data_IF_207962604903
#
_entry.id   IF_207962604903
#
_cell.length_a   1.000
_cell.length_b   1.000
_cell.length_c   1.000
_cell.angle_alpha   90.00
_cell.angle_beta   90.00
_cell.angle_gamma   90.00
#
_symmetry.space_group_name_H-M   'P 1'
#
loop_
_entity.id
_entity.type
_entity.pdbx_description
1 polymer ?
#
# COMPACT_ATOMS: atom_id res chain seq x y z
N UNK A 1 58.34 -17.65 -38.86
CA UNK A 1 59.01 -16.41 -38.74
C UNK A 1 59.08 -15.66 -37.84
N UNK A 2 59.27 -16.10 -36.20
CA UNK A 2 60.89 -15.29 -36.38
C UNK A 2 60.68 -13.76 -36.21
N UNK A 3 60.37 -12.85 -34.79
CA UNK A 3 61.71 -12.90 -33.74
C UNK A 3 61.43 -11.96 -32.91
N UNK A 4 61.03 -12.29 -31.41
CA UNK A 4 62.16 -12.24 -30.20
C UNK A 4 63.34 -11.44 -30.04
N UNK A 5 62.76 -9.99 -28.69
CA UNK A 5 64.16 -9.88 -27.81
C UNK A 5 63.49 -9.11 -27.10
N UNK A 6 63.98 -9.56 -25.91
CA UNK A 6 64.17 -8.72 -24.61
C UNK A 6 65.64 -8.91 -25.00
N UNK A 7 66.87 -8.15 -24.18
CA UNK A 7 66.43 -8.17 -22.31
C UNK A 7 67.43 -6.56 -22.34
N UNK A 8 67.48 -6.66 -20.66
CA UNK A 8 68.47 -6.32 -19.89
C UNK A 8 69.16 -4.72 -19.87
N UNK A 9 69.03 -4.24 -18.24
CA UNK A 9 69.47 -4.02 -17.39
C UNK A 9 70.23 -3.49 -16.74
N UNK A 10 70.30 -3.05 -15.37
CA UNK A 10 71.44 -2.84 -14.63
C UNK A 10 71.49 -1.05 -13.73
N UNK A 11 71.38 -1.10 -12.58
CA UNK A 11 72.52 -0.90 -11.11
C UNK A 11 72.53 0.37 -11.17
N UNK A 12 72.57 1.09 -10.01
CA UNK A 12 73.13 1.01 -9.15
C UNK A 12 73.22 2.21 -7.80
N UNK A 13 73.06 2.41 -6.61
CA UNK A 13 74.48 2.63 -5.73
C UNK A 13 73.52 3.64 -5.15
N UNK A 14 73.38 3.80 -3.88
CA UNK A 14 73.97 4.64 -2.54
C UNK A 14 72.86 5.39 -1.94
N UNK A 15 73.34 5.51 -0.86
CA UNK A 15 72.58 6.01 0.52
C UNK A 15 73.64 7.47 0.69
N UNK A 16 73.09 7.85 1.56
CA UNK A 16 73.64 7.88 2.77
C UNK A 16 72.15 8.35 3.80
N UNK A 17 72.60 8.09 5.58
CA UNK A 17 71.92 8.22 6.44
C UNK A 17 72.18 9.51 6.79
N UNK A 18 71.05 10.25 7.57
CA UNK A 18 70.45 11.95 8.18
C UNK A 18 69.74 11.65 9.34
N UNK A 19 69.56 11.27 10.07
CA UNK A 19 69.57 11.98 11.52
C UNK A 19 68.16 12.79 12.25
N UNK A 20 68.13 11.85 13.21
CA UNK A 20 66.89 12.76 14.44
C UNK A 20 66.54 14.33 14.18
N UNK A 21 65.19 14.03 14.05
CA UNK A 21 64.33 15.56 14.54
C UNK A 21 63.17 14.84 15.54
N UNK A 22 63.59 15.20 17.23
CA UNK A 22 62.24 14.89 17.82
C UNK A 22 61.21 16.34 18.15
N UNK A 23 60.67 16.40 17.11
CA UNK A 23 59.54 17.77 17.93
C UNK A 23 58.69 16.62 18.38
N UNK A 24 58.26 17.12 19.95
CA UNK A 24 57.49 17.12 20.55
C UNK A 24 56.02 17.74 20.18
N UNK A 25 54.80 17.78 19.54
CA UNK A 25 53.40 18.19 19.84
C UNK A 25 52.91 17.93 20.47
N UNK A 26 52.76 18.54 22.00
CA UNK A 26 51.43 18.75 22.97
C UNK A 26 50.20 18.74 22.47
N UNK A 27 49.61 17.42 22.05
CA UNK A 27 48.29 17.21 21.47
C UNK A 27 47.48 17.75 22.66
N UNK A 28 47.10 18.89 22.78
CA UNK A 28 45.78 19.38 23.37
C UNK A 28 44.14 18.17 23.21
N UNK A 29 44.26 17.50 24.01
CA UNK A 29 43.59 16.63 24.15
C UNK A 29 41.92 17.44 24.02
N UNK A 30 41.04 18.15 22.84
CA UNK A 30 39.78 18.09 22.84
C UNK A 30 39.00 17.07 23.09
N UNK A 31 38.53 17.11 24.74
CA UNK A 31 37.33 16.83 25.24
C UNK A 31 36.27 16.86 24.72
N UNK A 32 35.92 15.88 23.43
CA UNK A 32 34.89 15.62 22.91
C UNK A 32 33.44 15.38 24.26
N UNK A 33 32.35 16.58 24.42
CA UNK A 33 31.56 16.36 25.27
C UNK A 33 30.60 14.95 24.97
N UNK A 34 30.10 14.83 25.73
CA UNK A 34 29.07 13.26 25.94
C UNK A 34 28.16 13.43 25.04
N UNK A 35 27.51 15.01 24.36
CA UNK A 35 27.03 14.91 23.35
C UNK A 35 27.57 14.19 21.84
N UNK A 36 28.65 14.55 21.80
CA UNK A 36 29.29 14.05 20.87
C UNK A 36 29.49 12.45 20.71
N UNK A 37 30.12 11.95 22.08
CA UNK A 37 29.60 10.51 22.14
C UNK A 37 28.49 10.00 21.41
N UNK A 38 27.32 10.10 22.26
CA UNK A 38 26.01 9.76 22.15
C UNK A 38 25.45 10.11 20.64
N UNK A 39 25.45 11.09 20.12
CA UNK A 39 25.44 11.33 19.01
C UNK A 39 25.94 10.69 17.83
N UNK A 40 27.04 9.77 17.99
CA UNK A 40 28.51 8.63 17.26
C UNK A 40 27.38 7.62 17.70
N UNK A 41 26.80 7.57 18.73
CA UNK A 41 26.38 5.79 19.40
C UNK A 41 25.19 5.87 18.59
N UNK A 42 24.31 6.64 18.61
CA UNK A 42 22.94 6.70 17.44
C UNK A 42 23.22 6.42 16.45
N UNK A 43 24.63 7.55 15.73
CA UNK A 43 24.90 7.54 13.85
C UNK A 43 25.36 5.75 13.61
N UNK A 44 25.48 4.95 14.41
CA UNK A 44 26.38 3.77 13.76
C UNK A 44 25.22 2.71 13.21
N UNK A 45 24.44 2.44 14.55
CA UNK A 45 23.11 1.29 13.86
C UNK A 45 21.80 2.16 12.80
N UNK A 46 21.69 3.56 12.81
CA UNK A 46 20.81 3.76 11.72
C UNK A 46 21.59 3.70 10.67
N UNK A 47 22.78 4.21 10.16
CA UNK A 47 23.29 3.93 9.14
C UNK A 47 23.63 2.44 8.65
N UNK A 48 23.77 1.45 9.35
CA UNK A 48 23.65 -0.04 9.33
C UNK A 48 22.80 -0.58 8.29
N UNK A 49 21.78 -0.15 9.33
CA UNK A 49 20.13 -0.40 9.32
C UNK A 49 19.76 0.00 7.97
N UNK A 50 20.49 1.42 7.67
CA UNK A 50 19.76 2.27 6.52
C UNK A 50 20.29 1.56 5.09
N UNK A 51 21.88 1.02 5.32
CA UNK A 51 22.94 0.15 4.23
C UNK A 51 22.42 -0.68 3.70
N UNK A 52 21.60 -1.98 5.12
CA UNK A 52 20.49 -2.72 4.66
C UNK A 52 19.77 -2.94 4.19
N UNK A 53 18.85 -1.89 4.45
CA UNK A 53 17.47 -1.72 3.44
C UNK A 53 17.77 -1.05 2.05
N UNK A 54 19.40 -0.27 1.64
CA UNK A 54 19.31 -0.23 0.76
C UNK A 54 19.80 -1.11 -0.49
N UNK A 55 20.59 -2.02 0.25
CA UNK A 55 21.39 -3.56 -0.21
C UNK A 55 20.30 -4.39 -0.91
N UNK A 56 19.28 -4.19 0.24
CA UNK A 56 18.17 -5.05 -0.11
C UNK A 56 17.14 -4.44 -1.29
N UNK A 57 16.61 -3.42 -1.20
CA UNK A 57 15.70 -2.57 -2.04
C UNK A 57 16.59 -2.29 -3.29
N UNK A 58 17.58 -2.18 -3.51
CA UNK A 58 18.48 -2.23 -4.79
C UNK A 58 18.67 -3.56 -5.83
N UNK A 59 18.85 -4.64 -4.73
CA UNK A 59 18.60 -6.04 -5.16
C UNK A 59 18.33 -6.74 -6.69
N UNK A 60 19.21 -7.34 -7.68
CA UNK A 60 19.12 -7.92 -8.40
C UNK A 60 18.56 -6.46 -9.53
N UNK A 61 19.12 -5.70 -9.77
CA UNK A 61 18.98 -4.97 -11.26
C UNK A 61 17.89 -3.53 -10.47
N UNK A 62 17.36 -3.95 -9.62
CA UNK A 62 16.11 -2.70 -9.19
C UNK A 62 16.71 -0.98 -8.42
N UNK A 63 18.00 -1.40 -8.29
CA UNK A 63 18.96 0.08 -8.21
C UNK A 63 18.95 1.06 -9.55
N UNK A 64 19.56 -0.36 -10.13
CA UNK A 64 19.88 0.60 -11.86
C UNK A 64 18.83 1.28 -12.29
N UNK A 65 17.49 0.13 -12.27
CA UNK A 65 16.55 0.46 -12.76
C UNK A 65 15.21 1.69 -12.20
N UNK A 66 15.82 2.06 -11.59
CA UNK A 66 15.17 2.93 -10.50
C UNK A 66 14.14 2.64 -9.25
N UNK A 67 13.80 1.53 -9.75
CA UNK A 67 12.46 0.56 -8.96
C UNK A 67 13.16 0.76 -7.26
N UNK A 68 14.28 0.55 -6.93
CA UNK A 68 14.52 0.78 -5.46
C UNK A 68 14.49 2.35 -4.96
N UNK A 69 14.52 3.54 -5.92
CA UNK A 69 14.64 4.47 -5.36
C UNK A 69 12.72 4.52 -5.31
N UNK A 70 12.00 4.17 -5.53
CA UNK A 70 10.70 3.93 -5.83
C UNK A 70 10.14 3.29 -4.95
N UNK A 71 10.52 2.44 -4.52
CA UNK A 71 10.67 1.50 -2.83
C UNK A 71 10.85 1.98 -1.79
N UNK A 72 11.81 3.12 -2.24
CA UNK A 72 12.31 3.80 -0.82
C UNK A 72 10.94 5.07 -0.67
N UNK A 73 10.61 5.69 -1.88
CA UNK A 73 9.83 6.81 -1.57
C UNK A 73 8.20 6.29 -1.33
N UNK A 74 7.87 4.56 -1.27
CA UNK A 74 6.57 4.53 -1.35
C UNK A 74 6.95 3.94 0.38
N UNK A 75 8.27 3.61 1.04
CA UNK A 75 7.90 3.19 2.13
C UNK A 75 7.80 4.78 2.98
N UNK A 76 8.84 5.80 2.03
CA UNK A 76 8.49 7.30 3.16
C UNK A 76 6.83 7.24 2.92
N UNK A 77 6.11 7.39 2.04
CA UNK A 77 5.00 7.76 2.05
C UNK A 77 4.10 6.41 2.81
N UNK A 78 4.08 5.59 3.06
CA UNK A 78 3.48 4.75 4.01
C UNK A 78 3.91 4.88 5.55
N UNK A 79 4.94 5.73 5.49
CA UNK A 79 5.37 6.01 6.59
C UNK A 79 4.59 7.17 7.61
N UNK A 80 4.53 7.98 6.49
CA UNK A 80 3.89 9.42 6.47
C UNK A 80 2.41 9.47 6.65
N UNK A 81 1.74 8.39 6.05
CA UNK A 81 0.41 8.37 6.08
C UNK A 81 0.42 7.50 7.35
N UNK A 82 0.68 6.90 7.68
CA UNK A 82 0.85 5.85 9.41
C UNK A 82 0.26 7.19 10.15
N UNK A 83 1.83 8.02 10.65
CA UNK A 83 1.64 9.49 11.45
C UNK A 83 0.52 9.89 11.11
N UNK A 84 -0.04 10.15 10.42
CA UNK A 84 -1.63 11.03 10.55
C UNK A 84 -2.54 10.09 10.68
N UNK A 85 -2.53 9.09 10.53
CA UNK A 85 -3.56 7.66 11.27
C UNK A 85 -3.58 7.78 12.57
N UNK A 86 -2.20 7.55 12.96
CA UNK A 86 -2.08 7.88 14.74
C UNK A 86 -2.76 8.94 15.06
N UNK A 87 -2.45 10.01 14.76
CA UNK A 87 -2.70 11.71 15.50
C UNK A 87 -4.45 11.47 15.27
N UNK A 88 -5.13 11.38 13.87
CA UNK A 88 -6.49 11.21 13.65
C UNK A 88 -7.36 10.08 14.42
N UNK A 89 -6.61 8.97 14.81
CA UNK A 89 -7.03 7.77 15.78
C UNK A 89 -7.18 8.41 16.79
N UNK A 90 -6.23 8.91 17.39
CA UNK A 90 -6.36 9.21 19.08
C UNK A 90 -6.96 10.66 18.88
N UNK A 91 -7.42 11.50 17.72
CA UNK A 91 -7.95 12.93 18.40
C UNK A 91 -9.84 12.07 18.08
N UNK A 92 -9.95 11.67 16.81
CA UNK A 92 -11.18 11.48 16.63
C UNK A 92 -11.83 10.11 16.96
N UNK A 93 -11.18 9.47 17.77
CA UNK A 93 -11.48 8.12 18.62
C UNK A 93 -11.43 7.82 20.10
N UNK A 94 -10.41 8.16 20.25
CA UNK A 94 -10.04 7.99 21.75
C UNK A 94 -10.00 9.18 23.03
N UNK A 95 -10.55 10.63 22.32
CA UNK A 95 -10.57 11.59 23.19
C UNK A 95 -12.28 11.96 23.49
N UNK A 96 -12.84 11.58 23.07
CA UNK A 96 -14.51 12.00 22.93
C UNK A 96 -15.13 10.34 23.44
N UNK A 97 -16.60 10.77 24.36
CA UNK A 97 -17.25 9.17 24.52
C UNK A 97 -17.45 8.37 23.55
N UNK A 98 -17.68 7.60 23.61
CA UNK A 98 -18.46 6.13 22.19
C UNK A 98 -19.09 6.47 21.53
N UNK A 99 -20.66 6.93 21.94
CA UNK A 99 -21.55 7.63 21.19
C UNK A 99 -20.96 8.30 20.50
N UNK A 100 -20.50 9.70 20.74
CA UNK A 100 -19.95 10.91 19.76
C UNK A 100 -18.92 10.07 18.81
N UNK A 101 -18.15 9.51 19.35
CA UNK A 101 -17.15 9.11 18.79
C UNK A 101 -17.58 8.27 17.37
N UNK A 102 -18.64 7.32 17.33
CA UNK A 102 -19.04 6.55 16.23
C UNK A 102 -19.52 7.63 15.56
N UNK A 103 -20.46 8.80 15.95
CA UNK A 103 -20.79 10.09 15.18
C UNK A 103 -19.71 10.56 14.35
N UNK A 104 -19.10 11.38 15.06
CA UNK A 104 -17.46 11.86 14.37
C UNK A 104 -16.79 10.80 13.16
N UNK A 105 -17.01 9.29 13.06
CA UNK A 105 -16.09 8.41 12.70
C UNK A 105 -17.27 7.90 11.58
N UNK A 106 -18.75 8.12 12.02
CA UNK A 106 -19.02 7.78 10.52
C UNK A 106 -19.13 9.20 10.00
N UNK A 107 -19.18 10.35 10.19
CA UNK A 107 -18.91 11.08 9.64
C UNK A 107 -17.97 11.15 8.81
N UNK A 108 -16.59 10.84 9.28
CA UNK A 108 -15.18 10.90 8.35
C UNK A 108 -15.52 9.36 7.51
N UNK A 109 -15.71 8.52 8.05
CA UNK A 109 -16.62 7.71 6.80
C UNK A 109 -16.90 8.53 5.69
N UNK A 110 -17.87 8.71 5.76
CA UNK A 110 -19.09 9.33 4.86
C UNK A 110 -17.85 10.71 3.61
N UNK A 111 -16.98 11.44 4.57
CA UNK A 111 -16.51 12.25 3.93
C UNK A 111 -15.17 11.33 3.22
N UNK A 112 -14.93 9.90 2.80
CA UNK A 112 -13.80 9.82 2.55
C UNK A 112 -14.17 9.38 1.60
N UNK A 113 -15.88 8.47 1.11
CA UNK A 113 -16.29 8.32 -0.09
C UNK A 113 -16.92 9.64 -0.85
N UNK A 114 -16.59 10.84 -0.70
CA UNK A 114 -16.79 12.12 -1.78
C UNK A 114 -15.23 11.96 -2.68
N UNK A 115 -13.88 11.53 -2.43
CA UNK A 115 -13.17 11.31 -3.43
C UNK A 115 -13.69 10.68 -4.67
N UNK A 116 -14.02 8.72 -3.76
CA UNK A 116 -13.78 7.82 -4.78
C UNK A 116 -15.07 8.23 -5.81
N UNK A 117 -16.45 8.85 -5.30
CA UNK A 117 -16.87 9.65 -5.75
C UNK A 117 -17.27 10.08 -7.04
N UNK A 118 -16.46 11.16 -7.02
CA UNK A 118 -15.60 12.79 -7.68
C UNK A 118 -14.96 12.61 -8.32
N UNK A 119 -13.74 11.96 -7.63
CA UNK A 119 -12.53 11.51 -8.38
C UNK A 119 -12.57 10.13 -9.32
N UNK A 120 -12.85 9.69 -9.05
CA UNK A 120 -12.72 8.05 -10.13
C UNK A 120 -13.29 8.36 -12.11
N UNK A 121 -14.70 9.53 -11.77
CA UNK A 121 -14.23 9.63 -13.44
C UNK A 121 -13.41 10.52 -14.36
N UNK A 122 -12.72 11.44 -12.60
CA UNK A 122 -11.59 12.41 -13.02
C UNK A 122 -10.33 12.01 -13.25
N UNK A 123 -9.91 11.33 -12.61
CA UNK A 123 -8.39 10.91 -12.44
C UNK A 123 -8.02 10.20 -13.80
N UNK A 124 -8.79 9.67 -14.43
CA UNK A 124 -8.49 9.07 -15.64
C UNK A 124 -7.58 10.09 -16.47
N UNK A 125 -8.72 10.95 -17.00
CA UNK A 125 -8.42 12.03 -17.82
C UNK A 125 -7.67 13.26 -17.44
N UNK A 126 -7.66 13.49 -16.19
CA UNK A 126 -6.35 14.15 -15.47
C UNK A 126 -5.09 13.31 -15.56
N UNK A 127 -4.75 12.73 -15.55
CA UNK A 127 -4.01 11.69 -15.79
C UNK A 127 -2.97 11.79 -17.02
N UNK A 128 -3.85 11.36 -18.24
CA UNK A 128 -3.74 11.74 -19.84
C UNK A 128 -3.44 13.04 -19.65
N UNK A 129 -3.81 14.10 -19.25
CA UNK A 129 -3.24 15.53 -19.10
C UNK A 129 -1.88 15.91 -18.47
N UNK A 130 -1.59 15.12 -18.10
CA UNK A 130 0.14 15.12 -17.27
C UNK A 130 0.70 13.32 -17.90
N UNK A 131 1.37 13.74 -19.43
CA UNK A 131 2.34 12.90 -19.76
C UNK A 131 3.61 13.15 -19.81
N UNK A 132 3.93 14.28 -18.75
CA UNK A 132 5.11 14.99 -18.82
C UNK A 132 5.37 15.47 -17.48
N UNK A 133 5.46 14.89 -16.27
CA UNK A 133 5.81 15.50 -14.98
C UNK A 133 5.20 14.50 -14.04
N UNK A 134 5.67 13.18 -14.15
CA UNK A 134 5.11 12.40 -13.05
C UNK A 134 5.44 12.37 -11.58
N UNK A 135 7.09 12.62 -11.77
CA UNK A 135 8.05 12.74 -10.68
C UNK A 135 7.49 14.37 -9.71
N UNK A 136 6.80 15.12 -10.97
CA UNK A 136 6.68 16.55 -10.14
C UNK A 136 5.11 16.31 -9.59
N UNK A 137 4.25 15.44 -10.29
CA UNK A 137 3.21 15.16 -9.50
C UNK A 137 3.49 14.48 -8.47
N UNK A 138 4.35 13.44 -8.20
CA UNK A 138 4.35 12.77 -6.84
C UNK A 138 5.05 13.35 -5.78
N UNK A 139 5.82 14.67 -6.03
CA UNK A 139 6.03 15.59 -5.17
C UNK A 139 5.36 16.80 -4.80
N UNK A 140 4.43 16.66 -5.88
CA UNK A 140 3.27 17.40 -5.31
C UNK A 140 2.19 17.16 -4.10
N UNK A 141 2.28 15.79 -4.79
CA UNK A 141 1.18 15.03 -3.69
C UNK A 141 1.30 14.78 -2.09
N UNK A 142 3.31 15.11 -2.40
CA UNK A 142 4.02 14.49 -0.97
C UNK A 142 3.87 16.06 -0.61
N UNK A 143 4.24 17.61 -0.82
CA UNK A 143 4.04 18.52 -0.43
C UNK A 143 2.73 18.70 0.04
N UNK A 144 1.83 18.62 -0.74
CA UNK A 144 0.15 18.87 -0.29
C UNK A 144 0.05 17.98 0.77
N UNK A 145 0.24 17.06 1.18
CA UNK A 145 0.58 16.37 2.44
C UNK A 145 0.65 16.71 3.52
N UNK A 146 2.30 17.09 3.56
CA UNK A 146 2.80 18.17 4.34
C UNK A 146 2.19 19.21 4.78
N UNK A 147 1.98 19.80 4.06
CA UNK A 147 1.25 21.32 4.32
C UNK A 147 -0.01 20.76 4.99
N UNK A 148 -0.82 19.83 4.65
CA UNK A 148 -2.41 19.45 5.30
C UNK A 148 -1.80 19.10 6.64
N UNK A 149 -0.36 18.54 6.88
CA UNK A 149 -0.01 17.91 8.27
C UNK A 149 0.27 18.91 8.92
N UNK A 150 0.98 20.44 9.05
CA UNK A 150 0.53 21.41 9.42
C UNK A 150 -0.97 21.79 9.88
N UNK A 151 -1.76 21.99 9.13
CA UNK A 151 -3.19 22.22 9.34
C UNK A 151 -4.06 21.41 10.05
N UNK A 152 -3.47 20.15 9.60
CA UNK A 152 -4.34 19.10 10.71
C UNK A 152 -3.27 19.72 12.57
N UNK A 153 -2.74 19.76 12.52
CA UNK A 153 -1.48 20.01 13.96
C UNK A 153 -2.21 20.96 14.65
N UNK A 154 -2.66 21.89 14.17
CA UNK A 154 -3.64 23.22 14.71
C UNK A 154 -5.12 22.24 14.58
N UNK A 155 -5.78 22.01 13.77
CA UNK A 155 -6.86 21.25 14.00
C UNK A 155 -7.00 20.15 15.02
N UNK A 156 -6.33 19.07 15.56
CA UNK A 156 -6.43 18.65 15.97
C UNK A 156 -6.15 19.23 17.54
N UNK A 157 -5.79 19.77 18.10
CA UNK A 157 -5.71 20.34 19.59
C UNK A 157 -7.07 21.40 19.38
N UNK A 158 -7.30 22.24 18.45
CA UNK A 158 -8.49 23.49 18.65
C UNK A 158 -10.19 22.03 18.30
N UNK A 159 -9.96 20.83 18.32
CA UNK A 159 -11.28 20.27 17.65
C UNK A 159 -11.57 20.83 16.35
N UNK A 160 -11.41 21.87 16.06
CA UNK A 160 -12.17 22.60 14.66
C UNK A 160 -12.74 21.92 13.50
N UNK A 161 -13.32 22.46 12.70
CA UNK A 161 -14.29 21.81 11.63
C UNK A 161 -12.78 22.15 10.34
N UNK A 162 -11.73 22.35 10.84
CA UNK A 162 -10.71 22.17 9.48
C UNK A 162 -10.52 20.45 9.17
N UNK A 163 -10.10 20.51 10.74
CA UNK A 163 -10.12 18.46 10.57
C UNK A 163 -10.39 17.65 9.77
N UNK A 164 -11.53 17.91 9.34
CA UNK A 164 -12.09 17.09 8.19
C UNK A 164 -12.07 17.44 6.59
N UNK A 165 -12.00 18.62 5.83
CA UNK A 165 -11.56 19.28 4.92
C UNK A 165 -10.03 18.66 4.68
N UNK A 166 -9.28 18.86 5.61
CA UNK A 166 -7.92 18.54 5.77
C UNK A 166 -7.88 17.08 5.93
N UNK A 167 -8.25 16.76 6.05
CA UNK A 167 -8.42 14.78 6.08
C UNK A 167 -8.44 14.40 4.60
N UNK A 168 -9.86 14.90 4.37
CA UNK A 168 -9.93 14.61 2.96
C UNK A 168 -8.98 15.08 1.96
N UNK A 169 -7.87 16.26 2.07
CA UNK A 169 -7.28 16.65 1.16
C UNK A 169 -6.02 15.93 1.22
N UNK A 170 -5.59 15.40 2.54
CA UNK A 170 -4.62 14.17 2.92
C UNK A 170 -4.97 12.97 2.08
N UNK A 171 -5.92 12.22 1.92
CA UNK A 171 -7.02 10.70 1.38
C UNK A 171 -6.62 11.37 -0.05
N UNK A 172 -7.22 12.42 -0.73
CA UNK A 172 -7.21 12.70 -2.02
C UNK A 172 -5.36 12.81 -2.50
N UNK A 173 -4.89 13.48 -1.91
CA UNK A 173 -3.12 13.58 -2.16
C UNK A 173 -2.56 12.10 -2.27
N UNK A 174 -3.02 11.38 -1.55
CA UNK A 174 -2.31 9.63 -0.70
C UNK A 174 -2.87 9.02 -2.17
N UNK A 175 -4.58 9.31 -2.53
CA UNK A 175 -4.55 8.59 -3.62
C UNK A 175 -4.47 8.96 -5.21
N UNK A 176 -3.96 10.76 -5.11
CA UNK A 176 -3.27 10.77 -6.66
C UNK A 176 -1.99 10.04 -6.47
N UNK A 177 -1.29 10.24 -5.60
CA UNK A 177 0.09 9.97 -5.27
C UNK A 177 -0.25 8.23 -5.65
N UNK A 178 -0.98 7.35 -5.71
CA UNK A 178 -1.21 5.78 -5.77
C UNK A 178 -1.00 5.85 -7.15
N UNK A 179 -2.35 6.68 -7.66
CA UNK A 179 -2.41 6.45 -9.08
C UNK A 179 -1.01 7.02 -10.25
N UNK A 180 -0.90 7.85 -9.60
CA UNK A 180 1.27 8.31 -10.47
C UNK A 180 1.72 7.11 -10.33
N UNK A 181 2.05 6.88 -8.88
CA UNK A 181 2.80 5.53 -8.83
C UNK A 181 2.60 4.08 -9.47
N UNK A 182 1.10 3.58 -9.98
CA UNK A 182 0.81 2.87 -10.71
C UNK A 182 1.73 2.76 -12.40
N UNK A 183 1.43 3.86 -12.87
CA UNK A 183 2.00 4.11 -13.60
C UNK A 183 3.39 4.59 -14.48
N UNK A 184 4.20 4.47 -13.12
CA UNK A 184 5.55 5.04 -12.52
C UNK A 184 6.45 3.10 -12.73
N UNK A 185 5.20 2.38 -12.02
CA UNK A 185 5.81 0.64 -11.57
C UNK A 185 6.65 0.44 -13.03
N UNK A 186 5.77 0.19 -14.05
CA UNK A 186 6.09 -0.58 -15.37
C UNK A 186 7.41 0.33 -16.31
N UNK A 187 7.64 1.66 -15.66
CA UNK A 187 8.75 2.51 -16.62
C UNK A 187 10.21 2.13 -15.93
N UNK A 188 10.04 1.62 -14.82
CA UNK A 188 10.95 1.42 -13.72
C UNK A 188 11.54 -0.30 -13.57
N UNK A 189 10.62 -0.47 -14.31
CA UNK A 189 10.83 -2.68 -14.48
C UNK A 189 12.00 -2.91 -15.21
N UNK A 190 12.92 -3.89 -14.04
CA UNK A 190 14.10 -4.63 -14.56
C UNK A 190 13.84 -5.25 -15.64
N UNK A 191 14.72 -5.55 -17.06
CA UNK A 191 14.20 -6.78 -17.63
C UNK A 191 13.76 -8.23 -17.12
N UNK A 192 14.84 -8.49 -15.63
CA UNK A 192 14.01 -9.94 -15.16
C UNK A 192 13.70 -9.94 -14.30
N UNK A 193 12.42 -8.66 -14.31
CA UNK A 193 11.51 -8.69 -13.65
C UNK A 193 9.75 -8.48 -14.09
N UNK A 194 9.14 -9.62 -13.42
CA UNK A 194 7.66 -9.26 -13.87
C UNK A 194 7.15 -7.89 -13.07
N UNK A 195 5.88 -7.74 -13.84
CA UNK A 195 5.16 -6.40 -12.70
C UNK A 195 4.65 -6.92 -11.60
N UNK A 196 4.39 -8.19 -11.51
CA UNK A 196 3.82 -8.44 -10.25
C UNK A 196 4.78 -8.29 -9.44
N UNK A 197 6.01 -9.31 -8.99
CA UNK A 197 6.97 -8.78 -8.81
C UNK A 197 7.42 -7.49 -8.13
N UNK A 198 7.26 -6.89 -8.98
CA UNK A 198 8.11 -5.01 -8.91
C UNK A 198 7.05 -4.27 -7.55
N UNK A 199 5.82 -4.93 -8.40
CA UNK A 199 4.90 -4.35 -7.29
C UNK A 199 4.34 -4.85 -6.11
N UNK A 200 4.80 -6.07 -5.68
CA UNK A 200 5.01 -6.75 -4.37
C UNK A 200 6.03 -5.88 -3.26
N UNK A 201 7.07 -5.79 -4.08
CA UNK A 201 8.65 -5.25 -3.85
C UNK A 201 8.50 -3.72 -2.86
N UNK A 202 7.76 -2.90 -3.77
CA UNK A 202 7.27 -1.85 -3.63
C UNK A 202 6.23 -1.74 -2.44
N UNK A 203 5.30 -2.73 -2.77
CA UNK A 203 3.87 -2.52 -1.60
C UNK A 203 4.87 -3.07 -0.09
N UNK A 204 5.55 -4.26 -0.44
CA UNK A 204 6.12 -5.23 1.15
C UNK A 204 6.92 -3.82 1.85
N UNK A 205 7.76 -2.84 1.03
CA UNK A 205 8.64 -1.94 1.08
C UNK A 205 7.94 -0.56 1.96
N UNK A 206 6.75 -0.49 1.20
CA UNK A 206 5.89 0.31 2.26
C UNK A 206 5.32 0.10 3.29
N UNK A 207 4.69 -1.49 3.64
CA UNK A 207 4.10 -1.93 4.30
C UNK A 207 5.29 -2.05 6.03
N UNK A 208 6.77 -2.22 5.69
CA UNK A 208 7.59 -2.31 6.44
C UNK A 208 7.95 -1.04 6.97
N UNK A 209 7.53 0.15 6.18
CA UNK A 209 7.92 1.57 6.66
C UNK A 209 6.95 1.77 7.36
N UNK A 210 5.81 1.53 7.07
CA UNK A 210 4.46 1.76 8.18
C UNK A 210 4.63 0.72 9.41
N UNK A 211 4.99 -0.26 9.41
CA UNK A 211 4.97 -0.79 10.56
C UNK A 211 6.05 -0.57 11.56
N UNK A 212 6.86 0.18 11.09
CA UNK A 212 8.22 0.81 11.94
C UNK A 212 7.85 2.36 12.44
N UNK A 213 7.12 2.58 11.61
CA UNK A 213 6.84 4.16 11.95
C UNK A 213 5.55 4.36 12.78
N UNK A 214 4.65 2.80 12.66
CA UNK A 214 3.59 3.36 13.69
C UNK A 214 3.90 3.47 14.88
N UNK A 215 4.94 2.62 15.79
CA UNK A 215 5.16 2.60 16.96
C UNK A 215 6.00 3.82 17.68
N UNK A 216 6.85 4.73 16.21
CA UNK A 216 7.26 6.18 16.54
C UNK A 216 6.42 7.17 16.81
N UNK A 217 5.11 7.01 15.96
CA UNK A 217 3.99 7.77 16.03
C UNK A 217 2.85 7.53 17.39
N UNK A 218 2.97 6.50 17.66
CA UNK A 218 2.34 6.03 18.68
C UNK A 218 3.26 6.79 20.31
N UNK A 219 4.67 6.25 20.12
CA UNK A 219 5.22 7.41 21.24
C UNK A 219 5.49 8.91 21.10
N UNK A 220 5.46 9.32 19.72
CA UNK A 220 5.46 10.76 19.63
C UNK A 220 3.98 11.33 20.06
N UNK A 221 2.74 10.91 20.03
CA UNK A 221 1.71 10.96 20.59
C UNK A 221 1.37 10.92 21.98
N UNK A 222 2.35 10.20 22.68
CA UNK A 222 2.13 10.05 24.08
C UNK A 222 3.22 11.84 24.72
N UNK A 223 3.96 12.25 23.50
CA UNK A 223 4.38 13.83 23.84
C UNK A 223 3.14 14.60 23.75
N UNK A 224 2.53 14.23 22.93
CA UNK A 224 0.91 15.60 22.87
C UNK A 224 0.45 14.87 21.45
N UNK A 225 -0.60 15.24 20.77
CA UNK A 225 -1.46 15.03 19.96
C UNK A 225 -0.73 15.63 18.56
N UNK A 226 -0.10 16.99 18.61
CA UNK A 226 0.58 17.46 17.03
C UNK A 226 1.94 17.06 16.87
N UNK A 227 3.07 16.11 17.62
CA UNK A 227 3.75 15.59 17.33
C UNK A 227 3.91 14.91 16.28
N UNK A 228 3.21 13.80 16.18
CA UNK A 228 3.18 12.59 15.04
C UNK A 228 2.84 13.58 13.39
N UNK A 229 2.07 14.52 13.86
CA UNK A 229 1.67 15.48 12.48
C UNK A 229 3.17 16.57 11.96
N UNK A 230 3.50 16.49 13.21
CA UNK A 230 4.90 16.85 12.63
C UNK A 230 6.08 16.22 12.07
N UNK A 231 6.23 15.15 12.58
CA UNK A 231 6.67 13.84 12.23
C UNK A 231 6.25 13.53 10.36
N UNK A 232 5.03 13.81 10.56
CA UNK A 232 4.08 13.53 9.20
C UNK A 232 4.86 15.12 8.57
N UNK A 233 5.06 15.74 8.68
CA UNK A 233 5.78 16.89 7.32
C UNK A 233 6.95 17.07 7.27
N UNK A 234 8.02 16.57 8.18
CA UNK A 234 9.13 15.89 7.62
C UNK A 234 9.58 14.49 7.06
N UNK A 235 8.70 13.86 6.85
CA UNK A 235 8.73 13.03 6.17
C UNK A 235 8.29 13.06 4.73
N UNK A 236 7.00 13.64 4.69
CA UNK A 236 6.60 14.13 3.30
C UNK A 236 7.30 15.35 2.73
N UNK A 237 7.69 16.33 3.66
CA UNK A 237 9.31 16.60 2.63
C UNK A 237 10.21 16.20 2.58
N UNK A 238 10.78 15.27 2.72
CA UNK A 238 11.62 14.06 2.61
C UNK A 238 11.19 13.69 1.12
N UNK A 239 9.81 13.11 1.21
CA UNK A 239 9.50 12.55 0.35
C UNK A 239 9.00 13.26 -1.66
N UNK A 240 8.73 14.66 -0.85
CA UNK A 240 8.88 15.78 -2.39
C UNK A 240 10.47 15.53 -2.86
N UNK A 241 11.48 15.91 -1.99
CA UNK A 241 12.50 15.41 -2.47
C UNK A 241 13.33 14.19 -3.00
N UNK A 242 12.81 12.88 -2.44
CA UNK A 242 12.95 12.06 -2.42
C UNK A 242 12.55 11.54 -4.29
N UNK A 243 10.79 12.27 -4.85
CA UNK A 243 10.00 11.96 -5.50
C UNK A 243 11.32 12.59 -7.17
N UNK A 244 12.01 13.69 -6.96
CA UNK A 244 12.75 14.40 -7.97
C UNK A 244 14.20 13.38 -8.25
N UNK A 245 14.27 12.19 -7.25
CA UNK A 245 15.28 11.71 -7.25
C UNK A 245 15.56 10.31 -8.34
N UNK A 246 13.71 10.17 -8.23
CA UNK A 246 13.37 9.06 -9.66
C UNK A 246 14.14 9.73 -10.53
N UNK A 247 14.55 8.49 -11.64
CA UNK A 247 14.89 8.50 -13.24
C UNK A 247 14.33 9.20 -14.21
N UNK A 248 14.85 10.28 -15.01
CA UNK A 248 13.96 11.25 -15.98
C UNK A 248 13.45 10.03 -16.97
N UNK A 249 13.47 8.97 -17.13
CA UNK A 249 12.89 8.44 -17.96
C UNK A 249 11.48 7.59 -17.39
N UNK A 250 11.21 8.21 -16.35
CA UNK A 250 9.50 8.01 -15.92
C UNK A 250 8.47 9.24 -16.61
N UNK A 251 9.59 10.44 -16.65
CA UNK A 251 8.39 11.52 -17.04
C UNK A 251 8.42 11.42 -18.70
N UNK A 252 9.26 10.37 -19.60
CA UNK A 252 9.19 9.97 -20.49
C UNK A 252 7.79 9.50 -21.63
N UNK A 253 7.36 10.09 -22.49
CA UNK A 253 6.41 9.89 -22.81
C UNK A 253 6.42 8.81 -24.50
N UNK A 254 7.24 8.28 -24.28
CA UNK A 254 7.98 7.23 -25.55
C UNK A 254 6.87 5.88 -25.20
N UNK A 255 6.48 5.85 -26.04
CA UNK A 255 5.86 4.36 -26.15
C UNK A 255 4.05 4.67 -25.65
N UNK A 256 3.68 5.92 -25.40
CA UNK A 256 2.12 6.06 -25.08
C UNK A 256 1.91 6.68 -26.23
N UNK A 257 2.37 7.21 -27.53
CA UNK A 257 1.74 8.08 -28.84
C UNK A 257 1.70 7.09 -29.68
N UNK A 258 2.42 5.97 -30.09
CA UNK A 258 1.98 4.78 -30.31
C UNK A 258 0.18 4.04 -30.26
N UNK A 259 0.71 4.23 -28.94
CA UNK A 259 -0.86 2.88 -28.30
C UNK A 259 -2.16 4.00 -28.46
N UNK A 260 -1.85 5.39 -28.58
CA UNK A 260 -2.80 6.60 -29.28
C UNK A 260 -3.19 6.84 -30.28
N UNK A 261 -2.24 6.57 -31.29
CA UNK A 261 -2.07 6.90 -32.47
C UNK A 261 -2.67 5.27 -33.29
N UNK A 262 -2.36 4.08 -32.80
CA UNK A 262 -2.86 2.80 -32.77
C UNK A 262 -4.75 2.76 -32.60
N UNK A 263 -5.17 3.64 -32.09
CA UNK A 263 -6.36 3.62 -31.32
C UNK A 263 -7.47 4.94 -32.71
N UNK A 264 -6.64 5.95 -32.80
CA UNK A 264 -6.65 6.72 -33.64
C UNK A 264 -6.77 6.19 -35.22
N UNK A 265 -5.89 5.48 -35.38
CA UNK A 265 -5.75 5.00 -36.93
C UNK A 265 -6.97 4.00 -37.36
N UNK A 266 -7.71 3.36 -36.49
CA UNK A 266 -8.70 1.97 -36.67
C UNK A 266 -9.95 2.91 -36.60
N UNK A 267 -9.76 4.58 -35.74
CA UNK A 267 -11.23 5.13 -35.99
C UNK A 267 -11.29 5.74 -37.56
N UNK A 268 -9.93 6.00 -37.98
CA UNK A 268 -10.09 6.77 -38.91
C UNK A 268 -10.53 6.43 -40.32
N UNK A 269 -10.71 4.61 -40.43
CA UNK A 269 -10.34 4.01 -41.55
C UNK A 269 -11.32 2.71 -41.58
N UNK A 270 -12.47 2.61 -40.58
CA UNK A 270 -13.68 2.28 -40.64
C UNK A 270 -14.53 2.70 -40.91
N UNK A 271 -15.77 1.65 -41.77
CA UNK A 271 -16.79 2.18 -42.13
C UNK A 271 -17.83 2.45 -41.42
N UNK A 272 -18.27 3.85 -41.54
CA UNK A 272 -19.79 4.33 -40.66
C UNK A 272 -20.64 3.51 -40.37
N UNK A 273 -19.94 2.60 -39.45
CA UNK A 273 -21.10 1.81 -39.03
C UNK A 273 -21.76 1.92 -37.30
N UNK A 274 -22.97 2.36 -37.49
CA UNK A 274 -23.57 2.21 -35.86
C UNK A 274 -22.54 2.55 -34.64
N UNK A 275 -22.50 3.81 -33.50
CA UNK A 275 -22.17 3.59 -32.55
C UNK A 275 -22.07 2.53 -31.58
N UNK A 276 -20.87 1.79 -31.58
CA UNK A 276 -20.50 0.36 -31.08
C UNK A 276 -20.93 0.98 -29.08
N UNK A 277 -22.41 0.57 -28.42
CA UNK A 277 -21.76 0.69 -27.36
C UNK A 277 -20.89 0.38 -26.37
N UNK A 278 -19.99 1.61 -26.01
CA UNK A 278 -19.12 1.44 -25.52
C UNK A 278 -19.27 -0.01 -24.10
N UNK A 279 -17.87 -0.92 -24.27
CA UNK A 279 -18.09 -1.97 -23.46
C UNK A 279 -18.38 -2.05 -22.24
N UNK A 280 -19.31 -1.87 -21.39
CA UNK A 280 -19.51 -2.32 -19.87
C UNK A 280 -18.99 -3.20 -19.09
N UNK A 281 -19.88 -3.42 -18.09
CA UNK A 281 -18.68 -4.79 -17.02
C UNK A 281 -19.53 -5.75 -17.38
N UNK A 282 -20.63 -6.18 -18.30
CA UNK A 282 -20.76 -7.22 -18.87
C UNK A 282 -20.01 -7.48 -19.96
N UNK A 283 -19.09 -7.07 -20.54
CA UNK A 283 -18.35 -7.28 -21.48
C UNK A 283 -16.69 -7.80 -20.66
N UNK A 284 -16.77 -7.76 -19.39
CA UNK A 284 -15.53 -8.65 -18.82
C UNK A 284 -16.25 -9.87 -18.29
N UNK A 285 -15.50 -10.92 -18.47
CA UNK A 285 -15.59 -12.47 -18.61
C UNK A 285 -16.19 -12.68 -17.51
N UNK A 286 -17.04 -13.89 -16.67
CA UNK A 286 -17.77 -14.28 -15.73
C UNK A 286 -16.73 -14.80 -14.48
N UNK A 287 -15.95 -15.38 -14.95
CA UNK A 287 -14.30 -14.98 -14.23
C UNK A 287 -13.87 -14.34 -13.04
N UNK A 288 -14.07 -12.78 -14.19
CA UNK A 288 -13.49 -11.68 -12.98
C UNK A 288 -14.90 -10.76 -12.09
N UNK A 289 -16.13 -11.52 -12.93
CA UNK A 289 -17.35 -10.55 -12.33
C UNK A 289 -17.52 -12.25 -10.81
N UNK A 290 -17.12 -13.05 -11.01
CA UNK A 290 -17.51 -14.21 -9.57
C UNK A 290 -16.03 -13.27 -8.63
N UNK A 291 -15.03 -13.41 -8.89
CA UNK A 291 -13.66 -13.09 -8.77
C UNK A 291 -13.88 -12.01 -7.73
N UNK A 292 -14.64 -10.50 -8.40
CA UNK A 292 -14.78 -9.33 -8.13
C UNK A 292 -15.70 -9.29 -6.62
N UNK A 293 -16.83 -10.25 -7.09
CA UNK A 293 -17.52 -10.80 -5.93
C UNK A 293 -17.15 -10.95 -4.49
N UNK A 294 -16.50 -11.88 -4.80
CA UNK A 294 -15.68 -12.68 -3.34
C UNK A 294 -14.68 -11.76 -2.81
N UNK A 295 -13.77 -10.94 -3.79
CA UNK A 295 -13.08 -10.02 -3.42
C UNK A 295 -13.92 -8.99 -2.49
N UNK A 296 -15.32 -8.24 -2.81
CA UNK A 296 -16.13 -7.48 -2.25
C UNK A 296 -16.51 -7.81 -1.27
N UNK A 297 -16.95 -9.13 -1.02
CA UNK A 297 -17.28 -9.53 0.49
C UNK A 297 -15.90 -9.77 1.52
N UNK A 298 -14.43 -9.95 1.35
CA UNK A 298 -13.33 -10.03 1.79
C UNK A 298 -13.30 -8.62 2.22
N UNK A 299 -13.29 -7.27 1.20
CA UNK A 299 -13.21 -6.07 1.38
C UNK A 299 -14.43 -5.27 2.77
N UNK A 300 -15.64 -5.82 2.31
CA UNK A 300 -16.74 -5.69 3.12
C UNK A 300 -16.43 -6.33 4.60
N UNK A 301 -16.07 -7.52 5.02
CA UNK A 301 -15.47 -7.72 6.18
C UNK A 301 -14.50 -7.12 7.28
N UNK A 302 -13.51 -6.73 6.19
CA UNK A 302 -12.23 -6.51 6.56
C UNK A 302 -12.77 -4.54 7.06
N UNK A 303 -13.74 -3.93 6.39
CA UNK A 303 -14.11 -2.57 6.88
C UNK A 303 -15.00 -3.04 7.79
N UNK A 304 -15.88 -3.67 7.89
CA UNK A 304 -16.68 -4.37 8.97
C UNK A 304 -15.79 -4.53 10.58
N UNK A 305 -14.57 -5.32 10.50
CA UNK A 305 -13.84 -5.65 11.56
C UNK A 305 -12.99 -4.62 12.06
N UNK A 306 -12.40 -3.59 10.90
CA UNK A 306 -11.75 -2.42 11.71
C UNK A 306 -12.69 -1.71 12.42
N UNK A 307 -13.93 -1.57 12.02
CA UNK A 307 -14.31 -0.43 12.95
C UNK A 307 -15.41 -1.37 14.46
N UNK A 308 -15.87 -2.23 14.03
CA UNK A 308 -16.63 -3.23 14.87
C UNK A 308 -15.59 -3.20 15.87
N UNK A 309 -14.60 -3.87 15.82
CA UNK A 309 -13.73 -4.27 16.69
C UNK A 309 -12.47 -2.80 17.33
N UNK A 310 -12.48 -1.51 16.59
CA UNK A 310 -12.20 -0.58 17.02
C UNK A 310 -13.16 0.40 18.51
N UNK A 311 -14.12 -0.28 18.02
CA UNK A 311 -15.67 -0.18 19.03
C UNK A 311 -15.06 -0.69 20.44
N UNK A 312 -15.47 -2.38 19.51
CA UNK A 312 -16.01 -3.20 20.89
C UNK A 312 -14.73 -3.64 22.08
N UNK A 313 -13.16 -3.25 21.30
CA UNK A 313 -12.16 -3.27 21.99
C UNK A 313 -11.66 -2.38 23.19
N UNK A 314 -12.44 -1.08 22.47
CA UNK A 314 -12.66 0.24 23.16
C UNK A 314 -13.14 0.16 24.50
N UNK A 315 -14.45 -0.82 24.35
CA UNK A 315 -15.28 -0.74 25.72
C UNK A 315 -15.34 -2.11 26.87
N UNK A 316 -14.77 -3.21 25.31
CA UNK A 316 -14.19 -4.53 26.36
C UNK A 316 -12.91 -4.74 25.71
N UNK A 317 -11.71 -4.26 26.48
CA UNK A 317 -10.58 -4.85 26.32
C UNK A 317 -10.10 -5.99 26.32
N UNK A 318 -9.39 -6.79 26.00
CA UNK A 318 -8.94 -8.32 25.47
C UNK A 318 -8.63 -8.11 27.07
N UNK A 319 -8.70 -9.42 28.09
CA UNK A 319 -8.27 -9.43 29.57
C UNK A 319 -7.08 -9.19 29.74
N UNK A 320 -7.12 -8.31 31.02
CA UNK A 320 -5.57 -7.97 31.34
C UNK A 320 -4.99 -6.92 30.63
N UNK A 321 -5.81 -6.48 29.58
CA UNK A 321 -4.63 -4.90 28.93
C UNK A 321 -5.52 -3.75 28.57
N UNK A 322 -4.90 -2.79 28.50
CA UNK A 322 -5.76 -1.63 27.93
C UNK A 322 -6.33 -2.04 26.46
N UNK A 323 -7.62 -0.90 25.99
CA UNK A 323 -8.34 -0.70 24.78
C UNK A 323 -6.46 -0.78 23.76
N UNK A 324 -5.48 0.32 23.99
CA UNK A 324 -5.03 0.34 23.00
C UNK A 324 -3.24 -0.59 22.73
N UNK A 325 -3.60 -1.74 23.77
CA UNK A 325 -2.65 -2.47 23.39
C UNK A 325 -3.52 -3.50 22.71
N UNK A 326 -4.61 -3.65 23.40
CA UNK A 326 -5.74 -4.77 22.30
C UNK A 326 -5.78 -5.11 20.47
N UNK A 327 -6.31 -3.64 20.61
CA UNK A 327 -6.23 -2.85 18.61
C UNK A 327 -4.85 -3.08 18.98
N UNK A 328 -4.00 -2.76 19.38
CA UNK A 328 -2.66 -2.56 18.65
C UNK A 328 -2.30 -3.98 18.13
N UNK A 329 -2.59 -4.97 18.98
CA UNK A 329 -2.48 -6.46 18.88
C UNK A 329 -3.43 -6.86 17.29
N UNK A 330 -4.63 -6.34 17.65
CA UNK A 330 -5.18 -6.82 16.20
C UNK A 330 -5.01 -5.97 14.97
N UNK A 331 -4.39 -4.89 15.15
CA UNK A 331 -3.95 -4.22 13.96
C UNK A 331 -2.56 -4.84 13.48
N UNK A 332 -1.50 -5.47 14.66
CA UNK A 332 -0.64 -5.66 13.95
C UNK A 332 -0.39 -6.71 13.01
N UNK A 333 -1.50 -8.18 13.91
CA UNK A 333 -1.65 -9.10 13.22
C UNK A 333 -2.76 -9.19 12.16
N UNK A 334 -3.40 -7.89 11.43
CA UNK A 334 -3.97 -7.68 10.20
C UNK A 334 -2.73 -7.71 9.43
N UNK A 335 -2.28 -6.65 9.74
CA UNK A 335 -0.69 -5.96 9.16
C UNK A 335 0.51 -7.45 8.59
N UNK A 336 0.33 -8.11 9.83
CA UNK A 336 1.36 -8.98 9.52
C UNK A 336 0.71 -10.25 8.46
N UNK A 337 -0.80 -10.38 8.74
CA UNK A 337 -1.39 -11.19 7.61
C UNK A 337 -1.71 -10.52 5.98
N UNK A 338 -1.46 -9.36 5.98
CA UNK A 338 -1.21 -8.83 4.59
C UNK A 338 0.19 -8.93 4.12
N UNK A 339 1.11 -8.78 5.02
CA UNK A 339 2.44 -8.54 5.03
C UNK A 339 2.49 -10.45 4.24
N UNK A 340 2.24 -10.97 4.66
CA UNK A 340 2.65 -12.75 4.50
C UNK A 340 1.65 -12.94 3.29
N UNK A 341 0.51 -12.08 3.59
CA UNK A 341 -0.56 -12.24 1.75
C UNK A 341 -0.08 -12.29 0.64
N UNK A 342 1.04 -10.91 0.78
CA UNK A 342 1.98 -10.22 -0.37
C UNK A 342 2.45 -11.07 -0.75
N UNK A 343 3.57 -11.62 0.33
CA UNK A 343 4.72 -12.05 -0.27
C UNK A 343 4.51 -13.67 -0.74
N UNK A 344 3.18 -14.47 -0.07
CA UNK A 344 2.81 -15.25 -0.56
C UNK A 344 2.37 -15.32 -1.90
N UNK A 345 1.91 -14.09 -2.37
CA UNK A 345 1.28 -14.11 -3.67
C UNK A 345 1.84 -13.41 -4.64
N UNK A 346 3.23 -13.22 -4.67
CA UNK A 346 4.27 -12.68 -5.08
C UNK A 346 5.21 -14.31 -6.00
N UNK A 347 5.02 -15.02 -4.66
CA UNK A 347 5.50 -16.47 -4.87
C UNK A 347 4.64 -17.63 -5.93
N UNK A 348 3.61 -17.42 -5.46
CA UNK A 348 2.49 -18.48 -6.06
C UNK A 348 1.87 -18.63 -7.73
N UNK A 349 2.97 -17.11 -8.32
CA UNK A 349 2.69 -16.68 -9.59
C UNK A 349 1.43 -16.97 -10.51
N UNK A 350 0.80 -16.72 -10.45
CA UNK A 350 -0.42 -17.12 -11.40
C UNK A 350 -0.66 -18.76 -12.16
N UNK A 351 -0.76 -19.18 -10.57
CA UNK A 351 -1.16 -21.10 -10.82
C UNK A 351 -2.74 -20.67 -10.12
N UNK A 352 -3.61 -20.85 -11.08
CA UNK A 352 -5.50 -20.74 -11.14
C UNK A 352 -5.60 -19.70 -9.79
N UNK A 353 -5.24 -18.36 -10.30
CA UNK A 353 -6.13 -17.31 -9.25
C UNK A 353 -7.27 -17.80 -8.84
N UNK A 354 -8.53 -18.11 -9.68
CA UNK A 354 -9.72 -19.01 -9.27
C UNK A 354 -9.67 -19.34 -7.96
N UNK A 355 -9.30 -20.58 -8.24
CA UNK A 355 -9.24 -21.34 -6.88
C UNK A 355 -8.40 -20.91 -5.59
N UNK A 356 -7.16 -19.90 -5.73
CA UNK A 356 -7.16 -19.04 -4.69
C UNK A 356 -8.00 -18.25 -3.97
N UNK A 357 -8.70 -17.55 -4.67
CA UNK A 357 -10.06 -16.70 -4.10
C UNK A 357 -10.65 -17.40 -3.66
N UNK A 358 -11.53 -18.30 -4.12
CA UNK A 358 -12.06 -19.08 -3.55
C UNK A 358 -11.91 -19.65 -2.36
N UNK A 359 -10.45 -20.66 -2.23
CA UNK A 359 -9.49 -21.23 -1.24
C UNK A 359 -9.55 -20.14 -0.18
N UNK A 360 -9.02 -18.91 -0.34
CA UNK A 360 -9.01 -17.98 0.69
C UNK A 360 -10.28 -17.18 1.16
N UNK A 361 -11.24 -17.27 0.57
CA UNK A 361 -13.10 -16.71 0.99
C UNK A 361 -13.41 -18.06 2.01
N UNK A 362 -13.38 -18.76 1.41
CA UNK A 362 -13.06 -20.22 2.18
C UNK A 362 -12.78 -20.35 3.91
N UNK A 363 -11.44 -19.85 3.93
CA UNK A 363 -10.35 -19.90 5.07
C UNK A 363 -11.09 -18.83 5.96
N UNK A 364 -11.04 -17.35 5.22
CA UNK A 364 -11.74 -16.14 6.18
C UNK A 364 -13.24 -16.76 6.23
N UNK A 365 -14.13 -17.52 5.66
CA UNK A 365 -15.25 -17.69 6.43
C UNK A 365 -15.32 -18.71 7.53
N UNK A 366 -14.21 -19.74 7.25
CA UNK A 366 -14.03 -20.41 8.72
C UNK A 366 -13.83 -20.05 9.86
N UNK A 367 -12.44 -19.06 9.68
CA UNK A 367 -12.33 -18.59 10.89
C UNK A 367 -12.87 -17.30 11.20
N UNK A 368 -14.14 -16.83 10.64
CA UNK A 368 -15.32 -15.73 11.21
C UNK A 368 -16.18 -16.60 12.15
N UNK A 369 -16.59 -18.03 11.31
CA UNK A 369 -17.31 -18.99 11.87
C UNK A 369 -16.36 -18.93 13.39
N UNK A 370 -15.49 -19.98 13.19
CA UNK A 370 -14.75 -20.21 14.50
C UNK A 370 -14.66 -18.86 15.31
N UNK A 371 -14.12 -17.65 15.20
CA UNK A 371 -14.23 -16.87 16.09
C UNK A 371 -15.56 -16.30 16.76
N UNK A 372 -17.06 -16.16 16.10
CA UNK A 372 -18.00 -16.00 16.41
C UNK A 372 -18.26 -17.05 16.89
N UNK A 373 -18.56 -18.16 17.10
CA UNK A 373 -18.53 -19.65 17.89
C UNK A 373 -17.87 -19.61 19.68
N UNK A 374 -16.48 -19.10 19.10
CA UNK A 374 -15.74 -19.76 20.75
C UNK A 374 -14.50 -17.87 20.70
N UNK A 375 -15.92 -16.91 21.28
CA UNK A 375 -15.30 -15.73 20.94
C UNK A 375 -14.07 -15.29 22.23
N UNK A 376 -13.00 -14.88 21.65
CA UNK A 376 -11.84 -14.85 22.50
C UNK A 376 -10.76 -14.53 21.81
N UNK A 377 -9.71 -13.43 22.61
CA UNK A 377 -8.63 -12.57 21.78
C UNK A 377 -7.84 -13.36 21.08
N UNK A 378 -7.66 -14.41 21.24
CA UNK A 378 -6.67 -15.26 20.13
C UNK A 378 -7.20 -15.16 18.80
N UNK A 379 -8.88 -15.85 19.04
CA UNK A 379 -9.23 -15.96 17.87
C UNK A 379 -9.66 -14.65 16.78
N UNK A 380 -9.82 -13.31 17.86
CA UNK A 380 -10.29 -12.19 17.30
C UNK A 380 -8.62 -11.78 16.62
N UNK A 381 -7.92 -12.05 17.04
CA UNK A 381 -6.36 -11.58 16.16
C UNK A 381 -6.05 -12.78 15.37
N UNK A 382 -5.86 -13.95 15.08
CA UNK A 382 -6.23 -15.31 14.21
C UNK A 382 -7.18 -14.68 13.19
N UNK A 383 -8.32 -14.30 13.21
CA UNK A 383 -9.41 -14.11 12.30
C UNK A 383 -8.83 -12.46 11.37
N UNK A 384 -8.14 -11.73 12.20
CA UNK A 384 -7.27 -10.67 11.51
C UNK A 384 -6.40 -10.77 11.11
N UNK A 385 -6.08 -11.63 11.60
CA UNK A 385 -4.58 -11.51 10.40
C UNK A 385 -5.06 -12.89 9.41
N UNK A 386 -5.78 -13.18 9.49
CA UNK A 386 -6.64 -14.84 8.29
C UNK A 386 -7.05 -13.89 7.34
N UNK A 387 -8.00 -12.16 7.51
CA UNK A 387 -8.73 -11.23 7.55
C UNK A 387 -7.30 -10.89 6.28
N UNK A 388 -6.52 -9.99 6.50
CA UNK A 388 -4.88 -9.56 6.18
C UNK A 388 -4.69 -9.90 5.05
N UNK A 389 -4.36 -11.28 5.64
CA UNK A 389 -3.84 -12.01 4.12
C UNK A 389 -4.56 -12.52 3.47
N UNK A 390 -5.77 -12.85 3.76
CA UNK A 390 -6.77 -13.07 2.58
C UNK A 390 -7.07 -12.01 1.45
N UNK A 391 -7.53 -10.98 2.20
CA UNK A 391 -7.27 -9.77 1.45
C UNK A 391 -6.28 -9.49 0.14
N UNK A 392 -4.61 -9.43 0.80
CA UNK A 392 -3.70 -8.99 -0.30
C UNK A 392 -3.49 -10.59 -1.43
N UNK A 393 -4.13 -11.43 -0.77
CA UNK A 393 -3.37 -12.65 -2.55
C UNK A 393 -4.70 -12.53 -2.93
N UNK A 394 -6.07 -12.42 -2.15
CA UNK A 394 -7.71 -12.27 -3.51
C UNK A 394 -7.43 -10.78 -4.12
N UNK A 395 -7.12 -10.22 -3.73
CA UNK A 395 -6.74 -8.46 -4.29
C UNK A 395 -5.24 -8.97 -5.82
N UNK A 396 -4.21 -9.81 -5.05
CA UNK A 396 -3.27 -9.96 -6.52
C UNK A 396 -3.50 -10.75 -7.60
N UNK A 397 -4.96 -12.09 -6.72
CA UNK A 397 -5.24 -12.85 -7.72
C UNK A 397 -6.27 -12.48 -8.69
N UNK A 398 -7.47 -11.37 -8.36
CA UNK A 398 -8.41 -10.28 -9.12
C UNK A 398 -7.69 -9.82 -10.25
N UNK A 399 -6.36 -9.10 -9.82
CA UNK A 399 -5.60 -7.90 -10.28
C UNK A 399 -4.79 -9.21 -11.72
N UNK A 400 -4.70 -10.25 -11.38
CA UNK A 400 -4.13 -11.19 -12.14
C UNK A 400 -5.02 -11.77 -13.85
N UNK A 401 -6.31 -11.84 -12.74
CA UNK A 401 -7.13 -12.31 -13.91
C UNK A 401 -7.83 -10.93 -14.52
N UNK A 402 -7.81 -9.51 -14.08
CA UNK A 402 -8.15 -9.11 -14.93
C UNK A 402 -7.20 -8.39 -15.80
N UNK A 403 -6.02 -8.93 -15.52
CA UNK A 403 -4.86 -8.44 -16.62
C UNK A 403 -4.89 -9.82 -17.70
N UNK A 404 -5.15 -10.83 -17.07
CA UNK A 404 -5.35 -12.20 -18.29
C UNK A 404 -6.85 -12.06 -19.29
N UNK A 405 -7.82 -11.88 -18.58
CA UNK A 405 -9.26 -11.96 -19.26
C UNK A 405 -9.74 -10.75 -19.92
N UNK A 406 -9.32 -9.30 -19.43
CA UNK A 406 -9.87 -7.97 -19.76
C UNK A 406 -9.17 -7.59 -21.45
N UNK A 407 -9.37 -7.49 -22.32
CA UNK A 407 -8.50 -6.46 -23.33
C UNK A 407 -7.84 -5.32 -23.03
N UNK A 408 -7.40 -5.11 -23.79
CA UNK A 408 -5.98 -3.98 -23.31
C UNK A 408 -7.06 -2.74 -23.41
N UNK A 409 -7.64 -2.35 -24.08
CA UNK A 409 -8.17 -1.29 -24.94
C UNK A 409 -8.76 -0.98 -23.35
N UNK A 410 -9.26 -1.99 -22.41
CA UNK A 410 -10.41 -1.74 -21.33
C UNK A 410 -10.22 -1.87 -20.12
N UNK A 411 -8.78 -2.44 -20.10
CA UNK A 411 -8.22 -2.84 -19.03
C UNK A 411 -8.13 -1.98 -17.96
N UNK A 412 -7.45 -0.96 -18.08
CA UNK A 412 -7.43 0.86 -17.27
C UNK A 412 -9.00 0.60 -16.95
N UNK A 413 -9.79 0.73 -17.40
CA UNK A 413 -11.11 1.32 -17.04
C UNK A 413 -11.96 -0.02 -16.36
N UNK A 414 -11.78 -1.71 -15.93
CA UNK A 414 -11.97 -2.58 -15.78
C UNK A 414 -10.73 -2.69 -14.20
N UNK A 415 -10.11 -1.85 -13.93
CA UNK A 415 -9.28 -1.66 -12.53
C UNK A 415 -10.12 -0.62 -11.83
N UNK A 416 -10.10 0.24 -12.35
CA UNK A 416 -10.62 1.83 -12.14
C UNK A 416 -11.97 1.54 -11.14
N UNK A 417 -13.23 0.47 -12.55
CA UNK A 417 -14.42 0.36 -11.74
C UNK A 417 -14.18 -0.48 -10.78
N UNK A 418 -12.99 -1.79 -10.55
CA UNK A 418 -12.86 -2.93 -9.44
C UNK A 418 -12.14 -2.24 -8.05
N UNK A 419 -11.53 -1.53 -8.62
CA UNK A 419 -11.03 -0.62 -6.99
C UNK A 419 -11.86 0.00 -6.75
N UNK A 420 -13.30 1.19 -7.25
CA UNK A 420 -14.07 1.69 -6.71
C UNK A 420 -14.92 0.77 -6.03
N UNK A 421 -15.48 -0.58 -6.70
CA UNK A 421 -16.60 -1.02 -6.00
C UNK A 421 -15.90 -1.78 -4.69
N UNK A 422 -14.52 -2.68 -4.70
CA UNK A 422 -13.85 -2.40 -3.68
C UNK A 422 -14.24 -2.02 -2.41
N UNK A 423 -14.04 -0.49 -2.31
CA UNK A 423 -13.71 0.54 -1.79
C UNK A 423 -15.10 0.75 -1.40
N UNK A 424 -16.19 0.70 -2.07
CA UNK A 424 -17.70 1.16 -1.70
C UNK A 424 -17.96 -0.50 -0.62
N UNK A 425 -17.76 -1.16 -1.23
CA UNK A 425 -17.87 -2.52 -0.13
C UNK A 425 -17.00 -2.75 1.03
N UNK A 426 -15.74 -1.60 1.08
CA UNK A 426 -14.50 -1.63 2.22
C UNK A 426 -15.86 -0.98 3.61
N UNK A 427 -16.19 0.40 2.83
CA UNK A 427 -17.16 1.09 3.33
C UNK A 427 -18.71 0.89 3.69
N UNK A 428 -19.18 -0.04 2.99
CA UNK A 428 -20.75 -0.45 3.43
C UNK A 428 -20.37 -1.25 4.55
N UNK A 429 -19.16 -2.30 4.64
CA UNK A 429 -18.65 -3.13 5.96
C UNK A 429 -18.33 -2.15 7.12
N UNK A 430 -17.63 -1.07 7.27
CA UNK A 430 -17.87 -0.27 7.86
C UNK A 430 -19.10 0.31 8.36
N UNK A 431 -19.52 0.76 7.65
CA UNK A 431 -20.99 1.64 8.07
C UNK A 431 -21.83 0.03 9.22
N UNK A 432 -21.67 -0.73 8.59
CA UNK A 432 -22.68 -2.18 9.30
C UNK A 432 -21.70 -2.04 10.73
N UNK A 433 -20.57 -1.88 10.91
CA UNK A 433 -19.58 -2.01 12.04
C UNK A 433 -19.79 -0.93 13.26
N UNK A 434 -19.97 0.12 12.55
CA UNK A 434 -20.08 1.34 13.00
C UNK A 434 -21.82 1.48 14.03
N UNK A 435 -22.54 0.83 13.34
CA UNK A 435 -24.25 1.02 13.64
C UNK A 435 -24.23 -0.52 14.64
N UNK A 436 -23.36 -1.54 14.44
CA UNK A 436 -23.57 -2.77 15.87
C UNK A 436 -23.79 -2.41 16.75
N UNK A 437 -24.02 -3.28 17.55
CA UNK A 437 -24.29 -3.24 18.53
C UNK A 437 -23.04 -4.49 19.21
N UNK A 438 -21.97 -3.81 20.35
CA UNK A 438 -20.74 -4.11 20.81
C UNK A 438 -20.80 -5.71 21.71
N UNK A 439 -21.48 -6.31 21.04
CA UNK A 439 -21.82 -7.42 21.33
C UNK A 439 -20.81 -8.69 20.91
N UNK A 440 -19.58 -9.12 20.73
CA UNK A 440 -18.42 -9.82 20.14
C UNK A 440 -18.79 -10.57 19.50
N UNK A 441 -19.58 -11.87 19.90
CA UNK A 441 -20.23 -13.21 19.34
C UNK A 441 -20.88 -12.47 18.09
N UNK A 442 -22.16 -11.89 18.27
CA UNK A 442 -22.86 -11.15 17.66
C UNK A 442 -22.53 -10.73 16.35
N UNK A 443 -21.64 -9.42 16.57
CA UNK A 443 -20.85 -8.93 15.45
C UNK A 443 -19.94 -9.64 14.47
N UNK A 444 -19.18 -10.77 15.16
CA UNK A 444 -18.45 -11.97 14.49
C UNK A 444 -19.44 -12.73 13.10
N UNK A 445 -20.90 -13.45 14.17
CA UNK A 445 -21.30 -13.84 13.07
C UNK A 445 -22.29 -13.02 11.74
N UNK A 446 -22.50 -11.57 12.60
CA UNK A 446 -22.76 -10.75 11.04
C UNK A 446 -21.34 -10.80 10.23
N UNK A 447 -19.92 -10.63 10.59
CA UNK A 447 -19.00 -10.74 9.71
C UNK A 447 -19.02 -12.24 8.99
N UNK A 448 -18.77 -13.02 9.47
CA UNK A 448 -18.97 -14.58 9.04
C UNK A 448 -20.43 -14.60 8.14
N UNK A 449 -21.20 -14.30 8.39
CA UNK A 449 -22.30 -14.23 7.25
C UNK A 449 -21.83 -13.42 5.97
N UNK A 450 -21.51 -12.50 6.01
CA UNK A 450 -21.03 -11.16 5.18
C UNK A 450 -20.65 -12.24 4.22
N UNK A 451 -19.11 -13.14 4.67
CA UNK A 451 -18.24 -13.43 3.70
C UNK A 451 -18.40 -15.05 3.80
N UNK A 452 -19.35 -15.97 4.20
CA UNK A 452 -19.98 -17.50 3.85
C UNK A 452 -20.90 -16.63 2.94
N UNK A 453 -21.73 -16.01 2.66
CA UNK A 453 -22.23 -15.54 1.34
C UNK A 453 -21.47 -14.73 0.04
N UNK A 454 -20.68 -14.68 0.16
CA UNK A 454 -19.77 -14.40 -0.51
C UNK A 454 -19.05 -15.63 -1.09
N UNK A 455 -18.41 -16.52 -0.30
CA UNK A 455 -18.14 -17.72 -1.01
C UNK A 455 -19.09 -18.69 -1.95
N UNK A 456 -20.73 -19.07 -1.27
CA UNK A 456 -21.49 -19.23 -1.26
C UNK A 456 -21.87 -19.17 -2.94
N UNK A 457 -21.88 -17.45 -3.34
CA UNK A 457 -21.99 -16.86 -4.33
C UNK A 457 -21.14 -16.80 -5.58
N UNK A 458 -19.99 -16.62 -5.06
CA UNK A 458 -18.41 -17.10 -5.77
C UNK A 458 -18.59 -18.64 -6.47
N UNK A 459 -18.53 -19.39 -5.34
CA UNK A 459 -18.88 -21.32 -6.04
C UNK A 459 -19.74 -21.54 -7.07
N UNK A 460 -21.20 -20.41 -6.38
CA UNK A 460 -22.29 -21.27 -7.08
C UNK A 460 -22.26 -20.40 -8.73
N UNK A 461 -21.15 -19.44 -8.88
CA UNK A 461 -20.82 -18.68 -9.95
C UNK A 461 -20.28 -19.78 -10.90
N UNK A 462 -18.90 -19.96 -10.17
CA UNK A 462 -18.29 -20.73 -10.97
C UNK A 462 -18.56 -22.44 -11.84
N UNK A 463 -19.76 -23.02 -10.52
CA UNK A 463 -20.00 -24.26 -10.80
C UNK A 463 -21.03 -23.73 -12.03
N UNK A 464 -21.70 -22.98 -12.13
CA UNK A 464 -22.77 -22.47 -13.22
C UNK A 464 -21.73 -22.43 -14.32
N UNK A 465 -21.17 -21.64 -14.64
CA UNK A 465 -19.81 -21.32 -15.67
C UNK A 465 -19.40 -22.27 -16.33
N UNK A 466 -18.91 -23.20 -15.42
CA UNK A 466 -18.17 -24.51 -15.85
C UNK A 466 -19.06 -25.91 -16.23
N UNK A 467 -20.26 -25.79 -15.77
CA UNK A 467 -21.25 -26.38 -16.65
C UNK A 467 -21.97 -25.78 -17.94
N UNK A 468 -22.04 -24.64 -18.28
CA UNK A 468 -22.22 -23.80 -19.55
C UNK A 468 -21.18 -24.30 -20.52
N UNK A 469 -19.72 -24.03 -20.49
CA UNK A 469 -18.72 -24.55 -21.16
C UNK A 469 -18.71 -25.59 -21.32
N UNK A 470 -18.85 -26.56 -20.78
CA UNK A 470 -19.35 -28.28 -20.68
C UNK A 470 -20.42 -28.12 -22.17
N UNK A 471 -21.29 -27.55 -21.60
CA UNK A 471 -22.63 -27.48 -22.82
C UNK A 471 -22.52 -27.14 -24.14
N UNK A 472 -21.38 -26.32 -24.10
CA UNK A 472 -21.36 -25.63 -25.21
C UNK A 472 -20.18 -26.39 -26.03
N UNK A 473 -19.39 -27.24 -25.61
CA UNK A 473 -18.37 -28.50 -26.27
C UNK A 473 -18.95 -29.39 -26.26
N UNK A 474 -20.05 -30.10 -25.99
CA UNK A 474 -21.27 -30.88 -26.41
C UNK A 474 -21.88 -30.63 -27.21
N UNK A 475 -22.48 -29.46 -27.71
CA UNK A 475 -22.82 -28.84 -28.91
C UNK A 475 -21.75 -28.53 -30.34
N UNK A 476 -20.96 -28.83 -30.21
CA UNK A 476 -20.12 -28.65 -31.59
C UNK A 476 -19.11 -30.24 -31.95
N UNK A 477 -19.20 -31.21 -30.55
CA UNK A 477 -18.88 -32.48 -31.30
C UNK A 477 -20.30 -33.36 -31.54
#
# INVERSE_FOLDING_TARGET
MATARTPQGATGTGGPKGVRGSGRRSGTSRAGGPLRAFGRALHFPVTRTARGIRRATHAHGAGESGLGKLIELHGVNGAGDVMITVALASTVFFSVPTDEARGRVALYLAITMAPFTLLAPVIGPLLDRIPHGRRAAMAGAMLARALLALVLSGAVVNGGLELYPAALGVLVSSKAYGVVRSAVVPRLLPPAFSLVKANSRVTLGGLLATGIAAPIGAGLQQVGPRWPLYGAFVIFVAGMFLSFRLPPKVDSAKGEDVALLAADERHLHGPRGKAEKRPGLRTVGPAVTHALGANASIRCLTGFLIFFLAFLLREHPMTGQSAAVSLGIVGVAAGAGNALGTAVGAWLRSRAPEIIIVTVVACVASAAILAAAFFGAVLVACLAAVAGFAQALAKLSLDALIQRDVPELVRTSAFARSETLLQMSWVLGGAIGIVMPLIGALGLAVGATIVAAGWLTTVRGLIRSARQGNAGRARVA
#
